data_IF_890143483227
#
_entry.id   IF_890143483227
#
_cell.length_a   1.000
_cell.length_b   1.000
_cell.length_c   1.000
_cell.angle_alpha   90.00
_cell.angle_beta   90.00
_cell.angle_gamma   90.00
#
_symmetry.space_group_name_H-M   'P 1'
#
loop_
_entity.id
_entity.type
_entity.pdbx_description
1 polymer ?
#
# COMPACT_ATOMS: atom_id res chain seq x y z
N UNK A 1 30.77 -20.20 15.29
CA UNK A 1 29.99 -19.88 14.57
C UNK A 1 30.61 -18.49 14.25
N UNK A 2 31.09 -18.80 12.70
CA UNK A 2 31.29 -17.04 12.15
C UNK A 2 30.32 -16.30 11.35
N UNK A 3 30.24 -15.40 11.44
CA UNK A 3 29.35 -14.07 11.10
C UNK A 3 29.77 -13.67 9.79
N UNK A 4 28.95 -13.96 9.32
CA UNK A 4 29.07 -14.09 7.30
C UNK A 4 28.97 -12.20 7.54
N UNK A 5 29.81 -11.53 7.85
CA UNK A 5 29.88 -9.88 7.27
C UNK A 5 30.51 -10.00 5.92
N UNK A 6 30.04 -10.62 5.16
CA UNK A 6 30.46 -10.39 3.09
C UNK A 6 29.77 -8.68 2.65
N UNK A 7 29.91 -7.25 3.06
CA UNK A 7 29.12 -6.71 2.13
C UNK A 7 28.90 -7.09 0.67
N UNK A 8 27.72 -7.08 0.17
CA UNK A 8 27.89 -6.94 -1.28
C UNK A 8 28.42 -5.75 -2.22
N UNK A 9 29.00 -6.32 -3.41
CA UNK A 9 29.09 -5.25 -3.81
C UNK A 9 28.47 -4.53 -4.85
N UNK A 10 27.82 -3.09 -5.09
CA UNK A 10 27.28 -2.86 -6.17
C UNK A 10 26.96 -3.93 -7.29
N UNK A 11 28.32 -3.47 -7.97
CA UNK A 11 28.73 -4.52 -8.97
C UNK A 11 28.31 -5.76 -8.82
N UNK A 12 28.12 -6.69 -8.09
CA UNK A 12 27.89 -7.89 -8.11
C UNK A 12 26.17 -7.64 -7.66
N UNK A 13 25.50 -7.29 -7.50
CA UNK A 13 24.48 -7.14 -6.69
C UNK A 13 23.31 -6.67 -8.61
N UNK A 14 23.85 -5.85 -8.94
CA UNK A 14 23.72 -5.50 -10.33
C UNK A 14 23.92 -6.24 -11.49
N UNK A 15 25.30 -7.42 -11.40
CA UNK A 15 25.28 -8.23 -12.37
C UNK A 15 24.00 -9.65 -12.04
N UNK A 16 23.20 -9.68 -10.78
CA UNK A 16 22.43 -10.65 -10.50
C UNK A 16 21.31 -9.99 -10.81
N UNK A 17 21.28 -8.73 -10.61
CA UNK A 17 19.67 -8.08 -11.19
C UNK A 17 19.78 -8.30 -13.01
N UNK A 18 21.06 -8.10 -13.53
CA UNK A 18 20.98 -8.47 -14.92
C UNK A 18 20.99 -9.66 -15.38
N UNK A 19 20.89 -10.58 -14.16
CA UNK A 19 20.24 -11.92 -14.30
C UNK A 19 19.02 -12.23 -14.78
N UNK A 20 18.29 -12.64 -15.53
CA UNK A 20 16.99 -12.74 -15.75
C UNK A 20 16.44 -14.08 -14.73
N UNK A 21 17.32 -14.99 -14.87
CA UNK A 21 16.89 -16.41 -13.89
C UNK A 21 16.63 -15.77 -12.46
N UNK A 22 17.69 -15.31 -11.72
CA UNK A 22 17.83 -14.65 -10.68
C UNK A 22 16.63 -13.85 -10.80
N UNK A 23 16.43 -12.60 -11.27
CA UNK A 23 15.17 -11.81 -11.07
C UNK A 23 14.03 -12.83 -11.36
N UNK A 24 13.48 -13.41 -11.67
CA UNK A 24 12.50 -14.20 -11.81
C UNK A 24 12.28 -14.87 -10.46
N UNK A 25 13.48 -15.73 -10.43
CA UNK A 25 13.18 -16.24 -8.83
C UNK A 25 12.66 -15.06 -7.90
N UNK A 26 13.28 -14.04 -8.06
CA UNK A 26 13.32 -13.20 -6.79
C UNK A 26 11.71 -12.73 -6.60
N UNK A 27 11.36 -12.12 -8.01
CA UNK A 27 9.90 -11.64 -8.27
C UNK A 27 9.06 -12.76 -7.93
N UNK A 28 9.36 -13.98 -7.96
CA UNK A 28 8.17 -14.74 -8.18
C UNK A 28 8.14 -15.31 -6.85
N UNK A 29 9.36 -15.23 -5.43
CA UNK A 29 9.31 -15.64 -3.99
C UNK A 29 8.80 -14.22 -3.28
N UNK A 30 8.92 -12.95 -3.43
CA UNK A 30 8.55 -12.07 -2.96
C UNK A 30 7.10 -11.94 -3.62
N UNK A 31 6.49 -12.38 -4.81
CA UNK A 31 5.03 -12.60 -4.91
C UNK A 31 4.41 -13.54 -4.48
N UNK A 32 4.66 -14.73 -3.98
CA UNK A 32 4.08 -16.38 -3.34
C UNK A 32 3.80 -15.49 -1.86
N UNK A 33 4.82 -14.84 -1.31
CA UNK A 33 4.32 -14.26 -0.36
C UNK A 33 3.58 -13.10 -0.18
N UNK A 34 3.67 -12.15 -0.98
CA UNK A 34 2.34 -11.03 -1.16
C UNK A 34 1.27 -11.72 -0.83
N UNK A 35 1.35 -12.19 -2.17
CA UNK A 35 0.02 -13.55 -2.36
C UNK A 35 -0.77 -14.21 -1.22
N UNK A 36 0.35 -15.14 -0.36
CA UNK A 36 -0.39 -15.23 0.66
C UNK A 36 -1.03 -14.63 1.42
N UNK A 37 0.12 -13.33 2.43
CA UNK A 37 -0.60 -12.39 3.48
C UNK A 37 -1.65 -11.84 2.70
N UNK A 38 -2.04 -11.18 1.91
CA UNK A 38 -2.78 -10.63 0.96
C UNK A 38 -4.27 -11.47 1.27
N UNK A 39 -3.92 -13.06 1.07
CA UNK A 39 -5.20 -14.21 0.57
C UNK A 39 -5.75 -14.04 2.42
N UNK A 40 -4.29 -14.43 3.31
CA UNK A 40 -4.96 -14.24 4.50
C UNK A 40 -5.40 -13.19 5.24
N UNK A 41 -5.43 -11.50 4.97
CA UNK A 41 -5.95 -10.71 5.27
C UNK A 41 -7.21 -10.66 4.72
N UNK A 42 -8.12 -10.94 3.93
CA UNK A 42 -8.65 -11.38 2.87
C UNK A 42 -9.64 -12.04 3.27
N UNK A 43 -9.26 -13.66 3.44
CA UNK A 43 -9.84 -13.96 4.51
C UNK A 43 -10.26 -13.72 5.94
N UNK A 44 -9.51 -13.22 6.68
CA UNK A 44 -9.89 -12.68 7.82
C UNK A 44 -10.59 -12.00 7.72
N UNK A 45 -10.72 -10.65 6.60
CA UNK A 45 -12.00 -9.46 6.74
C UNK A 45 -13.12 -9.99 6.22
N UNK A 46 -13.05 -11.44 5.29
CA UNK A 46 -14.20 -11.63 4.64
C UNK A 46 -15.03 -12.94 5.12
N UNK A 47 -14.02 -13.93 5.96
CA UNK A 47 -14.46 -15.20 6.28
C UNK A 47 -13.78 -16.34 5.45
N UNK A 48 -14.23 -17.38 5.76
CA UNK A 48 -12.94 -18.68 5.47
C UNK A 48 -13.17 -19.35 3.88
N UNK A 49 -13.66 -18.02 3.48
CA UNK A 49 -13.35 -18.61 1.48
C UNK A 49 -13.71 -17.65 0.69
N UNK A 50 -13.86 -16.12 0.50
CA UNK A 50 -14.37 -15.51 0.12
C UNK A 50 -13.77 -14.81 -0.60
N UNK A 51 -12.50 -14.34 -0.39
CA UNK A 51 -11.82 -13.65 -1.48
C UNK A 51 -10.64 -14.67 -1.33
N UNK A 52 -9.84 -16.09 -2.04
CA UNK A 52 -8.95 -15.46 -2.67
C UNK A 52 -8.29 -15.68 -4.21
N UNK A 53 -7.09 -15.00 -4.27
CA UNK A 53 -6.91 -15.01 -5.21
C UNK A 53 -5.26 -16.25 -5.79
N UNK A 54 -6.10 -16.75 -6.46
CA UNK A 54 -4.69 -17.94 -7.58
C UNK A 54 -3.45 -17.20 -7.89
N UNK A 55 -2.77 -18.04 -7.75
CA UNK A 55 -1.25 -18.14 -8.43
C UNK A 55 -1.47 -17.50 -9.83
N UNK A 56 -2.11 -18.59 -10.73
CA UNK A 56 -2.35 -17.77 -12.10
C UNK A 56 -3.64 -16.61 -12.22
N UNK A 57 -3.91 -16.07 -11.26
CA UNK A 57 -4.59 -14.47 -10.93
C UNK A 57 -3.85 -13.69 -10.88
N UNK A 58 -2.33 -13.77 -10.13
CA UNK A 58 -1.37 -12.85 -9.96
C UNK A 58 -0.07 -13.47 -10.01
N UNK A 59 0.16 -13.35 -11.46
CA UNK A 59 1.04 -13.75 -11.83
C UNK A 59 2.14 -12.62 -11.70
N UNK A 60 3.54 -13.13 -11.63
CA UNK A 60 4.59 -11.28 -11.26
C UNK A 60 5.16 -11.23 -13.06
N UNK A 61 5.25 -10.61 -13.17
CA UNK A 61 6.58 -9.74 -14.51
C UNK A 61 7.61 -8.45 -14.28
N UNK A 62 8.76 -8.65 -14.76
CA UNK A 62 9.05 -7.30 -15.13
C UNK A 62 8.54 -6.70 -15.64
N UNK A 63 8.05 -5.45 -15.71
CA UNK A 63 7.27 -4.30 -16.64
C UNK A 63 8.28 -2.99 -16.76
N UNK A 64 7.74 -2.47 -17.85
CA UNK A 64 8.39 -1.05 -18.04
C UNK A 64 7.19 -0.33 -18.64
N UNK A 65 7.19 1.17 -17.81
CA UNK A 65 5.99 1.76 -18.40
C UNK A 65 6.12 2.83 -19.33
N UNK A 66 4.92 2.29 -20.06
CA UNK A 66 5.00 3.56 -21.37
C UNK A 66 4.13 4.97 -20.87
N UNK A 67 4.33 5.73 -21.75
CA UNK A 67 3.77 6.88 -21.61
C UNK A 67 4.14 8.22 -20.49
N UNK A 68 3.16 9.22 -20.92
CA UNK A 68 3.69 10.40 -20.01
C UNK A 68 3.50 10.10 -18.36
N UNK A 69 4.44 9.82 -17.34
CA UNK A 69 4.01 9.56 -15.98
C UNK A 69 4.66 8.36 -15.49
N UNK A 70 5.35 7.63 -16.97
CA UNK A 70 6.06 6.08 -16.54
C UNK A 70 6.96 6.44 -15.43
N UNK A 71 7.82 7.40 -15.85
CA UNK A 71 9.55 7.66 -14.64
C UNK A 71 8.99 7.39 -12.92
N UNK A 72 7.67 7.49 -12.75
CA UNK A 72 7.31 7.10 -11.35
C UNK A 72 6.39 6.20 -11.05
N UNK A 73 6.06 4.98 -11.72
CA UNK A 73 5.33 4.02 -11.91
C UNK A 73 6.34 2.60 -10.97
N UNK A 74 6.12 2.31 -10.08
CA UNK A 74 6.67 1.34 -9.26
C UNK A 74 6.32 -0.20 -10.05
N UNK A 75 4.68 -0.19 -10.18
CA UNK A 75 4.12 -1.42 -10.22
C UNK A 75 2.94 -0.92 -10.90
N UNK A 76 2.38 -2.46 -11.63
CA UNK A 76 0.58 -2.06 -12.33
C UNK A 76 0.13 -3.53 -12.61
N UNK A 77 -0.89 -3.47 -12.02
CA UNK A 77 -1.51 -4.50 -11.86
C UNK A 77 -2.38 -4.60 -13.67
N UNK A 78 -2.17 -5.87 -14.36
CA UNK A 78 -2.66 -5.45 -15.72
C UNK A 78 -4.14 -6.99 -15.37
N UNK A 79 -5.52 -6.16 -15.41
CA UNK A 79 -6.50 -7.33 -15.26
C UNK A 79 -6.30 -8.17 -16.17
N UNK A 80 -6.03 -8.30 -17.61
CA UNK A 80 -6.84 -8.47 -18.86
C UNK A 80 -5.77 -10.17 -18.77
N UNK A 81 -4.58 -9.27 -18.47
CA UNK A 81 -3.46 -10.59 -18.60
C UNK A 81 -3.19 -10.95 -17.11
N UNK A 82 -3.70 -10.45 -15.92
CA UNK A 82 -4.13 -11.12 -14.64
C UNK A 82 -2.53 -10.99 -13.89
N UNK A 83 -1.54 -10.02 -14.20
CA UNK A 83 -0.24 -9.75 -14.52
C UNK A 83 -0.32 -8.90 -13.48
N UNK A 84 0.62 -8.67 -12.27
CA UNK A 84 1.58 -7.47 -11.67
C UNK A 84 2.95 -7.35 -11.97
N UNK A 85 3.03 -6.47 -12.79
CA UNK A 85 4.17 -5.65 -13.04
C UNK A 85 5.09 -5.39 -12.55
N UNK A 86 6.11 -5.17 -12.39
CA UNK A 86 7.00 -4.39 -11.03
C UNK A 86 8.28 -3.88 -12.44
N UNK A 87 8.20 -2.55 -12.16
CA UNK A 87 9.37 -1.66 -12.71
C UNK A 87 10.62 -1.63 -12.08
N UNK A 88 11.38 -3.01 -12.45
CA UNK A 88 12.53 -3.24 -11.70
C UNK A 88 13.44 -2.07 -11.38
N UNK A 89 13.53 -1.86 -12.88
CA UNK A 89 14.87 -0.49 -13.35
C UNK A 89 14.57 0.88 -12.29
N UNK A 90 13.60 1.56 -12.08
CA UNK A 90 12.80 2.21 -11.19
C UNK A 90 12.99 1.49 -9.65
N UNK A 91 12.74 0.95 -9.28
CA UNK A 91 13.42 0.01 -7.81
C UNK A 91 14.99 0.37 -7.86
N UNK A 92 15.49 -0.03 -8.89
CA UNK A 92 16.75 -0.01 -8.67
C UNK A 92 17.43 0.93 -8.61
N UNK A 93 17.12 1.58 -9.26
CA UNK A 93 17.53 3.59 -9.38
C UNK A 93 16.79 4.47 -8.22
N UNK A 94 15.62 4.24 -7.47
CA UNK A 94 15.39 4.46 -5.72
C UNK A 94 16.12 4.03 -4.71
N UNK A 95 16.23 2.78 -4.21
CA UNK A 95 16.53 1.99 -3.50
C UNK A 95 18.37 1.88 -3.25
N UNK A 96 18.69 1.15 -4.57
CA UNK A 96 19.99 0.79 -4.99
C UNK A 96 21.31 1.63 -5.32
N UNK A 97 21.05 2.85 -6.10
CA UNK A 97 21.67 3.86 -6.32
C UNK A 97 23.07 4.41 -5.51
N UNK A 98 23.98 4.01 -5.96
CA UNK A 98 25.27 4.42 -5.29
C UNK A 98 24.84 6.00 -5.60
N UNK A 99 25.21 6.69 -4.08
CA UNK A 99 25.39 7.90 -4.30
C UNK A 99 26.63 8.44 -5.12
N UNK A 100 26.35 9.58 -5.57
CA UNK A 100 27.87 9.95 -5.93
C UNK A 100 29.36 10.39 -5.45
N UNK A 101 30.40 10.46 -5.35
CA UNK A 101 31.24 9.92 -4.84
C UNK A 101 31.46 9.17 -3.37
N UNK A 102 30.62 8.16 -3.53
CA UNK A 102 30.08 7.30 -2.68
C UNK A 102 31.00 5.76 -3.03
N UNK A 103 31.53 5.10 -2.54
CA UNK A 103 31.99 3.48 -3.09
C UNK A 103 30.63 3.05 -3.27
N UNK A 104 30.54 1.45 -4.62
CA UNK A 104 29.60 0.88 -5.13
C UNK A 104 29.52 -0.25 -4.23
N UNK A 105 29.46 -0.10 -2.94
CA UNK A 105 28.83 -1.08 -2.00
C UNK A 105 27.49 -1.06 -1.50
N UNK A 106 26.59 -1.94 -1.61
CA UNK A 106 25.31 -1.95 -1.46
C UNK A 106 25.72 -2.76 0.04
N UNK A 107 25.06 -1.64 0.98
CA UNK A 107 24.96 -2.20 2.38
C UNK A 107 23.06 -3.23 2.48
N UNK A 108 23.20 -4.42 3.62
CA UNK A 108 21.96 -4.83 3.82
C UNK A 108 20.73 -3.49 4.20
N UNK A 109 20.83 -2.47 4.65
CA UNK A 109 19.62 -1.43 4.64
C UNK A 109 19.00 -1.53 3.32
N UNK A 110 20.12 -1.24 2.36
CA UNK A 110 19.46 -0.60 1.02
C UNK A 110 18.97 -1.41 0.55
N UNK A 111 19.81 -3.44 0.44
CA UNK A 111 18.79 -4.17 -0.16
C UNK A 111 17.47 -4.75 0.98
N UNK A 112 17.64 -4.83 1.64
CA UNK A 112 16.09 -4.96 2.84
C UNK A 112 15.60 -3.76 2.36
N UNK A 113 15.69 -2.35 2.27
CA UNK A 113 14.49 -1.29 1.75
C UNK A 113 14.01 -1.56 0.10
N UNK A 114 14.68 -1.90 -0.79
CA UNK A 114 14.74 -2.89 -1.82
C UNK A 114 13.23 -4.04 -2.13
N UNK A 115 14.11 -4.58 -1.21
CA UNK A 115 13.28 -5.78 -1.15
C UNK A 115 11.47 -5.75 -0.65
N UNK A 116 11.66 -4.52 0.29
CA UNK A 116 10.49 -4.25 0.74
C UNK A 116 9.33 -3.47 0.47
N UNK A 117 9.91 -2.31 -0.18
CA UNK A 117 9.56 -1.80 -1.28
C UNK A 117 8.80 -2.82 -2.39
N UNK A 118 9.19 -3.43 -3.01
CA UNK A 118 9.15 -4.70 -4.11
C UNK A 118 7.92 -5.14 -3.63
N UNK A 119 7.86 -5.90 -2.13
CA UNK A 119 7.09 -6.63 -1.21
C UNK A 119 5.61 -5.50 -1.35
N UNK A 120 5.98 -4.24 -0.66
CA UNK A 120 4.73 -3.28 -0.65
C UNK A 120 4.24 -2.98 -2.00
N UNK A 121 4.56 -2.95 -3.04
CA UNK A 121 4.02 -2.78 -4.22
C UNK A 121 3.21 -4.06 -4.94
N UNK A 122 3.77 -5.11 -4.48
CA UNK A 122 3.01 -6.57 -4.74
C UNK A 122 1.69 -6.63 -4.37
N UNK A 123 1.68 -6.45 -2.61
CA UNK A 123 0.32 -6.04 -1.89
C UNK A 123 -0.54 -4.96 -2.57
N UNK A 124 0.20 -4.03 -2.94
CA UNK A 124 -1.10 -2.83 -3.65
C UNK A 124 -1.46 -3.26 -4.78
N UNK A 125 -0.73 -3.80 -6.03
CA UNK A 125 -0.94 -4.45 -6.90
C UNK A 125 -2.02 -5.73 -6.86
N UNK A 126 -1.74 -6.10 -5.33
CA UNK A 126 -2.69 -7.49 -5.61
C UNK A 126 -4.03 -7.18 -5.00
N UNK A 127 -4.37 -6.03 -4.17
CA UNK A 127 -5.76 -5.54 -3.90
C UNK A 127 -5.92 -4.99 -4.79
N UNK A 128 -5.69 -4.42 -6.08
CA UNK A 128 -6.35 -4.30 -7.56
C UNK A 128 -6.78 -5.50 -7.67
N UNK A 129 -5.52 -7.03 -7.93
CA UNK A 129 -6.40 -8.07 -8.19
C UNK A 129 -7.71 -8.18 -7.62
N UNK A 130 -7.74 -8.06 -6.67
CA UNK A 130 -8.76 -8.49 -5.37
C UNK A 130 -10.02 -7.98 -5.75
N UNK A 131 -9.73 -6.22 -5.86
CA UNK A 131 -10.63 -5.75 -6.34
C UNK A 131 -10.98 -5.58 -7.31
N UNK A 132 -10.52 -6.09 -9.19
CA UNK A 132 -11.10 -7.01 -10.09
C UNK A 132 -11.36 -7.73 -10.43
N UNK A 133 -10.54 -9.05 -9.33
CA UNK A 133 -11.07 -10.58 -9.97
C UNK A 133 -12.30 -10.92 -8.67
N UNK A 134 -12.52 -10.38 -7.64
CA UNK A 134 -13.49 -11.17 -6.46
C UNK A 134 -14.70 -10.09 -6.45
N UNK A 135 -14.18 -9.00 -6.16
CA UNK A 135 -14.88 -8.07 -6.15
C UNK A 135 -16.09 -7.55 -7.35
N UNK A 136 -15.85 -7.64 -8.08
CA UNK A 136 -16.51 -7.43 -9.63
C UNK A 136 -16.76 -5.94 -9.64
N UNK A 137 -15.42 -5.60 -9.22
CA UNK A 137 -15.74 -3.93 -8.83
C UNK A 137 -16.12 -3.00 -10.19
N UNK A 138 -15.15 -3.67 -11.23
CA UNK A 138 -15.77 -2.95 -12.73
C UNK A 138 -17.16 -2.99 -13.53
N UNK A 139 -17.77 -4.51 -13.10
CA UNK A 139 -19.19 -5.10 -13.55
C UNK A 139 -20.05 -3.89 -12.93
N UNK A 140 -19.78 -3.09 -11.51
CA UNK A 140 -20.80 -2.50 -10.87
C UNK A 140 -20.80 -0.90 -11.67
N UNK A 141 -19.39 -0.69 -11.98
CA UNK A 141 -19.37 0.78 -12.66
C UNK A 141 -19.75 0.49 -13.92
N UNK A 142 -20.51 0.33 -14.42
CA UNK A 142 -20.67 -0.24 -16.01
C UNK A 142 -21.78 1.24 -16.53
N UNK A 143 -21.91 2.12 -15.47
CA UNK A 143 -22.84 3.64 -15.78
C UNK A 143 -21.72 4.59 -15.35
N UNK A 144 -20.32 4.40 -15.05
CA UNK A 144 -19.54 5.67 -15.02
C UNK A 144 -18.37 5.77 -16.51
N UNK A 145 -18.94 7.41 -16.65
CA UNK A 145 -18.64 7.45 -18.07
C UNK A 145 -17.05 8.28 -17.95
N UNK A 146 -16.80 8.09 -16.47
CA UNK A 146 -15.24 8.54 -16.37
C UNK A 146 -14.37 7.34 -15.31
N UNK A 147 -13.11 7.33 -15.71
CA UNK A 147 -11.99 6.33 -15.28
C UNK A 147 -12.08 6.55 -13.47
N UNK A 148 -11.91 8.54 -14.06
CA UNK A 148 -11.79 9.32 -12.63
C UNK A 148 -12.73 9.31 -11.68
N UNK A 149 -13.81 9.15 -11.89
CA UNK A 149 -15.25 8.77 -10.75
C UNK A 149 -14.77 8.22 -8.89
N UNK A 150 -13.83 7.33 -9.43
CA UNK A 150 -13.56 6.20 -8.37
C UNK A 150 -12.14 6.01 -8.18
N UNK A 151 -11.22 6.42 -8.46
CA UNK A 151 -10.35 6.77 -8.18
C UNK A 151 -9.36 6.56 -6.67
N UNK A 152 -10.28 7.53 -6.13
CA UNK A 152 -10.65 7.56 -4.42
C UNK A 152 -10.28 6.45 -4.16
N UNK A 153 -11.35 5.37 -4.20
CA UNK A 153 -11.60 3.91 -3.95
C UNK A 153 -10.51 2.92 -3.97
N UNK A 154 -10.58 3.06 -5.67
CA UNK A 154 -9.41 2.36 -5.67
C UNK A 154 -8.46 2.24 -5.12
N UNK A 155 -7.88 3.28 -5.43
CA UNK A 155 -6.08 3.65 -5.10
C UNK A 155 -5.79 3.88 -3.78
N UNK A 156 -6.89 4.53 -3.16
CA UNK A 156 -6.93 4.65 -1.69
C UNK A 156 -6.93 3.36 -1.12
N UNK A 157 -7.78 2.53 -1.45
CA UNK A 157 -7.79 1.42 -1.03
C UNK A 157 -7.06 0.57 -0.79
N UNK A 158 -6.19 0.51 -2.15
CA UNK A 158 -5.19 -0.26 -2.23
C UNK A 158 -3.67 0.35 -1.23
N UNK A 159 -3.58 1.75 -1.81
CA UNK A 159 -2.67 2.78 -0.99
C UNK A 159 -2.79 2.22 0.52
N UNK A 160 -4.19 1.95 1.26
CA UNK A 160 -4.53 1.93 2.68
C UNK A 160 -3.97 0.27 3.17
N UNK A 161 -3.86 -0.90 1.93
CA UNK A 161 -3.13 -2.08 2.22
C UNK A 161 -1.87 -1.87 2.21
N UNK A 162 -1.66 -1.77 1.39
CA UNK A 162 -0.28 -0.81 1.20
C UNK A 162 0.76 -0.62 2.60
N UNK A 163 -0.11 0.39 3.08
CA UNK A 163 0.57 1.53 3.92
C UNK A 163 0.32 0.72 5.73
N UNK A 164 -0.32 -0.29 5.51
CA UNK A 164 -0.88 -1.29 6.46
C UNK A 164 0.27 -2.60 6.88
N UNK A 165 1.02 -3.04 5.59
CA UNK A 165 1.77 -4.24 5.26
C UNK A 165 3.35 -3.44 5.86
N UNK A 166 3.47 -2.08 5.35
CA UNK A 166 4.59 -1.22 5.42
C UNK A 166 4.71 -1.20 7.61
N UNK A 167 3.47 -1.00 7.60
CA UNK A 167 3.84 -0.53 9.02
C UNK A 167 3.70 -2.14 9.94
N UNK A 168 3.05 -3.26 9.98
CA UNK A 168 3.55 -4.59 10.02
C UNK A 168 5.21 -4.75 9.96
N UNK A 169 5.67 -4.40 8.88
CA UNK A 169 7.38 -4.51 8.38
C UNK A 169 8.03 -3.76 9.64
N UNK A 170 7.42 -2.45 9.83
CA UNK A 170 8.19 -1.60 10.56
C UNK A 170 8.05 -2.10 12.16
N UNK A 171 6.63 -2.31 12.79
CA UNK A 171 6.53 -2.76 13.74
C UNK A 171 7.37 -4.24 14.13
N UNK A 172 7.75 -5.26 12.99
CA UNK A 172 8.08 -6.62 12.87
C UNK A 172 9.98 -6.03 13.33
N UNK A 173 10.53 -5.00 13.01
CA UNK A 173 11.76 -4.06 13.35
C UNK A 173 12.06 -3.73 14.42
N UNK A 174 10.74 -3.15 14.86
CA UNK A 174 11.00 -2.21 16.39
C UNK A 174 10.55 -3.64 17.39
N UNK A 175 10.05 -4.66 17.01
CA UNK A 175 9.14 -5.52 18.08
C UNK A 175 10.19 -5.84 19.35
N UNK A 176 11.04 -5.60 19.36
CA UNK A 176 11.80 -5.37 21.20
C UNK A 176 11.39 -4.10 22.33
N UNK A 177 9.87 -3.39 21.45
CA UNK A 177 8.88 -2.97 22.02
C UNK A 177 8.09 -3.28 22.27
N UNK A 178 7.60 -3.96 23.65
CA UNK A 178 6.23 -5.01 24.21
C UNK A 178 4.95 -3.95 24.01
N UNK A 179 4.39 -4.75 23.48
CA UNK A 179 2.90 -4.86 23.58
C UNK A 179 1.65 -5.04 22.10
N UNK A 180 1.13 -5.27 22.24
CA UNK A 180 -0.61 -5.33 21.12
C UNK A 180 -0.91 -3.90 20.27
N UNK A 181 -0.38 -3.07 20.97
CA UNK A 181 -0.57 -1.37 20.43
C UNK A 181 0.63 -1.16 19.36
N UNK A 182 1.78 -1.63 19.08
CA UNK A 182 2.86 -1.55 18.15
C UNK A 182 2.62 -1.24 16.71
N UNK A 183 1.54 -2.38 16.29
CA UNK A 183 1.18 -2.17 15.28
C UNK A 183 0.41 -0.56 14.15
N UNK A 184 -0.73 -0.42 15.33
CA UNK A 184 -1.54 0.59 15.37
C UNK A 184 -0.55 1.68 15.08
N UNK A 185 0.46 1.68 16.01
CA UNK A 185 1.34 2.80 16.42
C UNK A 185 2.13 3.32 15.00
N UNK A 186 2.56 1.87 14.41
CA UNK A 186 3.20 2.17 13.32
C UNK A 186 2.84 2.34 11.89
N UNK A 187 1.44 2.14 11.68
CA UNK A 187 0.53 2.80 10.95
C UNK A 187 0.22 4.18 11.01
N UNK A 188 -0.17 4.63 12.40
CA UNK A 188 -0.09 5.89 12.22
C UNK A 188 0.70 6.63 12.31
N UNK A 189 2.01 5.97 12.15
CA UNK A 189 3.17 6.55 12.37
C UNK A 189 3.58 7.03 10.93
N UNK A 190 3.57 6.21 9.95
CA UNK A 190 3.39 6.23 8.46
C UNK A 190 2.87 7.00 7.90
N UNK A 191 1.39 7.09 8.70
CA UNK A 191 0.10 8.12 8.04
C UNK A 191 0.84 9.66 8.50
N UNK A 192 1.04 9.84 9.69
CA UNK A 192 1.53 11.09 10.29
C UNK A 192 2.55 11.42 9.46
N UNK A 193 3.64 10.97 8.87
CA UNK A 193 5.06 11.56 8.88
C UNK A 193 5.71 10.93 7.14
N UNK A 194 4.69 10.17 6.60
CA UNK A 194 5.39 10.03 5.17
C UNK A 194 4.33 10.49 4.32
N UNK A 195 3.11 10.85 5.04
CA UNK A 195 2.02 10.99 4.04
C UNK A 195 1.66 12.77 4.04
N UNK A 196 1.67 13.49 3.19
CA UNK A 196 1.68 14.61 3.13
C UNK A 196 0.12 15.39 3.49
N UNK A 197 -1.05 14.24 3.19
CA UNK A 197 -2.87 14.06 2.90
C UNK A 197 -3.03 14.65 4.68
N UNK A 198 -1.67 13.69 5.63
CA UNK A 198 -2.40 13.68 7.33
C UNK A 198 -2.48 15.64 7.64
N UNK A 199 -1.35 16.14 6.80
CA UNK A 199 -1.72 17.86 7.79
C UNK A 199 -3.38 18.09 7.14
N UNK A 200 -3.95 17.66 6.60
CA UNK A 200 -5.56 17.33 6.49
C UNK A 200 -6.30 17.30 8.38
N UNK A 201 -5.83 16.75 9.03
CA UNK A 201 -6.40 16.32 9.69
C UNK A 201 -6.10 17.44 11.02
N UNK A 202 -5.43 18.94 10.52
CA UNK A 202 -5.77 20.00 11.28
C UNK A 202 -6.29 20.84 10.77
N UNK A 203 -7.04 20.54 9.79
CA UNK A 203 -7.61 22.10 9.02
C UNK A 203 -9.18 21.93 9.82
N UNK A 204 -9.61 22.89 9.85
CA UNK A 204 -11.32 23.34 9.88
C UNK A 204 -12.31 22.02 9.48
N UNK A 205 -13.15 21.78 10.53
CA UNK A 205 -13.92 20.47 10.09
C UNK A 205 -14.84 20.98 8.44
N UNK A 206 -15.16 21.97 8.46
CA UNK A 206 -15.86 22.85 6.96
C UNK A 206 -14.32 22.74 5.84
N UNK A 207 -13.56 22.68 5.90
CA UNK A 207 -12.36 22.94 5.15
C UNK A 207 -11.63 21.45 4.20
N UNK A 208 -11.69 20.72 5.29
CA UNK A 208 -11.07 18.87 5.20
C UNK A 208 -11.71 18.54 3.85
N UNK A 209 -12.60 18.55 3.41
CA UNK A 209 -13.29 17.89 2.07
C UNK A 209 -12.66 18.74 0.83
N UNK A 210 -12.64 20.22 1.40
CA UNK A 210 -12.34 21.17 -0.09
C UNK A 210 -10.51 20.68 0.07
N UNK A 211 -9.88 20.62 1.38
CA UNK A 211 -8.11 20.61 1.23
C UNK A 211 -7.85 19.30 0.44
N UNK A 212 -8.75 17.69 0.78
CA UNK A 212 -8.90 16.78 0.20
C UNK A 212 -9.09 16.58 -1.37
N UNK A 213 -10.02 17.58 -2.05
CA UNK A 213 -10.21 17.76 -2.97
C UNK A 213 -8.77 18.37 -4.00
N UNK A 214 -7.94 18.58 -3.50
CA UNK A 214 -6.34 19.44 -3.94
C UNK A 214 -5.20 17.83 -4.27
N UNK A 215 -5.54 17.16 -3.32
CA UNK A 215 -4.40 15.85 -3.60
C UNK A 215 -5.08 14.65 -4.64
N UNK A 216 -3.80 14.19 -5.07
CA UNK A 216 -4.39 13.07 -6.22
C UNK A 216 -5.29 11.92 -5.20
N UNK A 217 -6.30 11.17 -6.19
CA UNK A 217 -7.13 10.31 -5.31
C UNK A 217 -6.46 9.36 -4.61
N UNK A 218 -4.91 8.72 -4.77
CA UNK A 218 -4.79 7.41 -3.76
C UNK A 218 -4.12 8.49 -2.33
N UNK A 219 -3.98 9.43 -2.27
CA UNK A 219 -3.67 10.29 -0.59
C UNK A 219 -5.23 10.97 -0.32
N UNK A 220 -6.07 11.15 -0.84
CA UNK A 220 -7.22 11.39 -0.26
C UNK A 220 -8.03 10.19 0.16
N UNK A 221 -7.86 9.14 -0.82
CA UNK A 221 -8.32 7.65 -0.29
C UNK A 221 -7.55 7.49 1.02
N UNK A 222 -6.19 7.35 1.43
CA UNK A 222 -5.63 7.27 1.92
C UNK A 222 -5.87 7.72 3.08
N UNK A 223 -6.44 9.36 3.28
CA UNK A 223 -7.09 9.99 4.18
C UNK A 223 -8.26 9.56 5.10
N UNK A 224 -9.06 9.07 3.99
CA UNK A 224 -10.47 8.52 4.71
C UNK A 224 -10.19 7.18 4.96
N UNK A 225 -9.88 6.31 4.76
CA UNK A 225 -9.88 5.11 4.73
C UNK A 225 -8.84 4.79 6.62
N UNK A 226 -8.15 5.81 6.74
CA UNK A 226 -7.37 5.90 7.85
C UNK A 226 -8.37 6.94 9.12
N UNK A 227 -9.04 7.48 8.48
CA UNK A 227 -10.21 7.79 9.48
C UNK A 227 -11.32 7.16 9.96
N UNK A 228 -11.71 6.24 8.53
CA UNK A 228 -12.82 4.80 8.81
C UNK A 228 -11.70 3.64 10.13
N UNK A 229 -10.34 3.46 9.79
CA UNK A 229 -9.52 2.46 10.68
C UNK A 229 -9.93 2.96 12.05
N UNK A 230 -9.96 4.35 12.38
CA UNK A 230 -9.93 5.00 13.75
C UNK A 230 -11.60 4.81 14.14
N UNK A 231 -12.49 5.00 13.43
CA UNK A 231 -13.82 4.65 13.40
C UNK A 231 -13.97 3.11 13.72
N UNK A 232 -13.69 2.19 13.13
CA UNK A 232 -13.85 1.21 13.24
C UNK A 232 -12.45 0.04 14.28
N UNK A 233 -11.47 0.96 14.57
CA UNK A 233 -10.78 0.15 15.64
C UNK A 233 -10.07 -1.11 15.11
N UNK A 234 -10.14 -1.19 13.94
CA UNK A 234 -9.49 -2.36 13.75
C UNK A 234 -9.45 -2.33 11.76
N UNK A 235 -8.22 -2.65 11.06
CA UNK A 235 -8.16 -3.03 9.71
C UNK A 235 -8.55 -4.26 9.16
N UNK A 236 -9.32 -4.97 10.01
CA UNK A 236 -9.86 -6.33 9.65
C UNK A 236 -11.39 -5.73 8.97
N UNK A 237 -11.85 -5.22 10.31
CA UNK A 237 -13.45 -4.14 10.23
C UNK A 237 -13.09 -3.57 9.21
N UNK A 238 -12.00 -2.70 9.08
CA UNK A 238 -12.41 -1.57 7.75
C UNK A 238 -12.23 -1.75 6.32
N UNK A 239 -11.09 -2.82 6.19
CA UNK A 239 -10.78 -3.80 5.28
C UNK A 239 -12.32 -4.40 4.73
N UNK A 240 -12.89 -5.13 5.69
CA UNK A 240 -14.72 -5.61 5.59
C UNK A 240 -15.24 -4.31 5.37
N UNK A 241 -15.34 -3.31 5.41
CA UNK A 241 -16.25 -2.59 4.91
C UNK A 241 -16.02 -1.62 3.62
N UNK A 242 -14.75 -2.08 3.07
CA UNK A 242 -14.10 -1.71 1.64
C UNK A 242 -14.61 -3.14 0.79
N UNK A 243 -14.67 -3.86 1.47
CA UNK A 243 -14.91 -4.85 0.37
C UNK A 243 -16.47 -4.54 0.13
N UNK A 244 -16.91 -4.61 1.68
CA UNK A 244 -19.07 -3.92 0.98
C UNK A 244 -19.51 -3.18 0.33
N UNK A 245 -18.24 -2.07 0.37
CA UNK A 245 -18.24 -1.01 -0.16
C UNK A 245 -18.44 -1.32 -1.96
N UNK A 246 -17.27 -2.19 -2.53
CA UNK A 246 -17.43 -2.69 -3.26
C UNK A 246 -18.23 -3.24 -3.57
N UNK A 247 -18.83 -4.40 -3.07
CA UNK A 247 -19.96 -5.39 -3.22
C UNK A 247 -20.94 -4.65 -3.73
N UNK A 248 -21.32 -3.93 -2.99
CA UNK A 248 -22.63 -2.92 -3.32
C UNK A 248 -22.71 -1.66 -4.41
N UNK A 249 -21.33 -1.75 -5.36
CA UNK A 249 -21.01 -0.35 -5.83
C UNK A 249 -21.70 0.71 -5.74
N UNK A 250 -21.11 1.16 -4.19
CA UNK A 250 -21.00 1.85 -3.47
C UNK A 250 -20.13 2.93 -3.69
N UNK A 251 -19.04 3.28 -4.41
CA UNK A 251 -18.25 3.54 -4.47
C UNK A 251 -17.49 4.56 -5.29
N UNK A 252 -18.61 5.76 -5.60
CA UNK A 252 -18.56 7.03 -6.00
C UNK A 252 -17.44 8.10 -4.63
N UNK A 253 -16.65 8.53 -5.66
CA UNK A 253 -15.79 9.63 -4.62
C UNK A 253 -16.74 10.37 -4.16
N UNK A 254 -18.04 10.63 -4.53
CA UNK A 254 -18.95 11.48 -3.65
C UNK A 254 -19.39 10.92 -2.35
N UNK A 255 -19.61 9.45 -2.82
CA UNK A 255 -20.16 8.55 -1.72
C UNK A 255 -19.10 8.33 -0.35
N UNK A 256 -17.80 8.31 -0.63
CA UNK A 256 -16.75 8.24 -0.19
C UNK A 256 -16.79 9.64 0.85
N UNK A 257 -16.23 10.99 0.05
CA UNK A 257 -16.53 12.40 0.79
C UNK A 257 -17.90 12.58 2.02
N UNK A 258 -19.26 11.55 1.45
CA UNK A 258 -20.32 11.92 2.56
C UNK A 258 -20.08 10.77 3.35
N UNK A 259 -19.17 9.72 3.57
CA UNK A 259 -18.93 8.77 4.64
C UNK A 259 -17.73 9.58 5.66
N UNK A 260 -17.05 10.14 5.14
CA UNK A 260 -15.99 10.79 5.27
C UNK A 260 -16.84 12.08 6.22
N UNK A 261 -17.83 12.82 5.74
CA UNK A 261 -18.25 13.96 6.89
C UNK A 261 -19.44 13.65 7.49
N UNK A 262 -19.40 12.39 7.69
CA UNK A 262 -19.91 11.33 8.66
C UNK A 262 -19.22 10.82 9.45
N UNK A 263 -18.02 10.66 9.78
CA UNK A 263 -16.73 10.83 10.12
C UNK A 263 -16.48 12.16 10.95
N UNK A 264 -16.45 13.21 10.43
CA UNK A 264 -15.64 14.18 11.11
C UNK A 264 -16.92 14.51 11.91
N UNK A 265 -18.32 14.85 11.48
CA UNK A 265 -19.70 15.08 12.68
C UNK A 265 -19.86 13.77 14.06
N UNK A 266 -19.22 12.31 13.71
CA UNK A 266 -19.02 11.59 14.62
C UNK A 266 -17.98 12.11 15.61
N UNK A 267 -17.00 13.15 14.93
CA UNK A 267 -15.63 13.18 15.84
C UNK A 267 -13.98 12.08 15.74
N UNK A 268 -14.90 11.50 14.60
CA UNK A 268 -13.40 10.73 14.01
C UNK A 268 -12.01 10.94 13.72
N UNK A 269 -12.73 12.65 13.35
CA UNK A 269 -11.13 13.13 12.81
C UNK A 269 -10.59 13.97 14.12
N UNK A 270 -10.90 14.11 14.56
CA UNK A 270 -10.67 14.70 15.86
C UNK A 270 -9.78 13.31 16.96
N UNK A 271 -10.71 12.39 16.73
CA UNK A 271 -10.14 11.11 17.13
C UNK A 271 -8.74 10.49 16.58
N UNK A 272 -8.70 10.95 15.42
CA UNK A 272 -7.59 10.80 14.42
C UNK A 272 -6.61 11.67 15.24
N UNK A 273 -6.70 13.20 15.18
CA UNK A 273 -5.79 13.81 15.77
C UNK A 273 -5.27 13.32 17.00
N UNK A 274 -6.29 13.18 18.02
CA UNK A 274 -5.53 12.42 19.03
C UNK A 274 -4.57 11.60 19.19
N UNK A 275 -5.04 10.59 18.49
CA UNK A 275 -4.05 9.48 18.30
C UNK A 275 -3.07 9.71 17.88
N UNK A 276 -2.95 10.42 16.45
CA UNK A 276 -1.92 10.85 16.30
C UNK A 276 -0.92 11.97 16.99
N UNK A 277 -1.74 12.57 18.10
CA UNK A 277 -1.11 14.11 19.00
C UNK A 277 -0.38 13.26 20.70
N UNK A 278 -1.37 12.44 21.02
CA UNK A 278 -1.37 11.75 22.30
C UNK A 278 -0.12 11.00 22.79
N UNK A 279 0.70 10.36 21.28
CA UNK A 279 1.40 9.68 21.46
C UNK A 279 3.12 9.94 20.78
N UNK A 280 2.69 10.43 19.95
CA UNK A 280 3.17 10.26 18.33
C UNK A 280 5.42 10.38 18.20
N UNK A 281 5.69 11.51 19.28
CA UNK A 281 6.92 11.58 18.90
C UNK A 281 7.63 11.48 20.08
N UNK A 282 6.92 11.41 21.48
CA UNK A 282 7.77 10.77 22.87
C UNK A 282 8.16 9.74 23.52
N UNK A 283 7.84 8.20 22.23
CA UNK A 283 9.01 7.76 22.74
C UNK A 283 9.22 6.77 21.23
#
# INVERSE_FOLDING_TARGET
MQCFGSKLEWRDVRSRLDNENFVGFMLKSIGKLALHDLNCMMESATGSGRIELKSDEFGIETYTPEGAHSEYELGKYDKNRKKCGINLALFTKIFLKPKEGQPTTINEKQLTGFLEAMYSTMIHEGFHAVQYNRLDYKGHIKNSLDADTNSIFTEGGARFVEFFAESLITAGRYTSLNGNNSLEKAFLWHFAIEEPVSYAVYEEHDKIIGTLKKFIPHNAGMFIFTVRYVANESFIKTLNEICKMAERGSTGNEELYRVLSTDIENGNVEKLKQRINIEYLRN
#
